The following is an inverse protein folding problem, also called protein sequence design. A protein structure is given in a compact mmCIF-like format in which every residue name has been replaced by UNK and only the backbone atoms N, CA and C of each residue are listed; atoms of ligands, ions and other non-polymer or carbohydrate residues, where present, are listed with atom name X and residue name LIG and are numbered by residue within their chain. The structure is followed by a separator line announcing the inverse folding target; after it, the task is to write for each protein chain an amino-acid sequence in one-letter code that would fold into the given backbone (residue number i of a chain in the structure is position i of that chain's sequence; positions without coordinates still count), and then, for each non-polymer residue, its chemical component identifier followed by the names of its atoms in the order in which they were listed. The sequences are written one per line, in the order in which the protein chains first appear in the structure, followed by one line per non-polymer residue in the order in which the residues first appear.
data_IF_605111178972
#
_entry.id   IF_605111178972
#
_cell.length_a   1.000
_cell.length_b   1.000
_cell.length_c   1.000
_cell.angle_alpha   90.00
_cell.angle_beta   90.00
_cell.angle_gamma   90.00
#
_symmetry.space_group_name_H-M   'P 1'
#
loop_
_entity.id
_entity.type
_entity.pdbx_description
1 polymer ?
#
# COMPACT_ATOMS: atom_id res chain seq x y z
N UNK A 1 -6.84 -3.95 17.83
CA UNK A 1 -7.81 -4.91 17.46
C UNK A 1 -8.72 -4.98 16.66
N UNK A 2 -9.60 -3.73 16.79
CA UNK A 2 -10.76 -3.65 16.51
C UNK A 2 -10.63 -3.32 14.52
N UNK A 3 -9.71 -2.64 14.32
CA UNK A 3 -9.36 -2.27 12.53
C UNK A 3 -9.40 -3.39 11.86
N UNK A 4 -8.31 -4.66 12.40
CA UNK A 4 -7.83 -5.55 11.52
C UNK A 4 -9.03 -6.77 11.86
N UNK A 5 -10.47 -7.04 11.84
CA UNK A 5 -11.71 -7.20 12.14
C UNK A 5 -12.50 -7.60 11.17
N UNK A 6 -12.39 -5.64 10.43
CA UNK A 6 -12.99 -5.49 9.45
C UNK A 6 -12.47 -5.63 8.09
N UNK A 7 -10.96 -5.48 7.86
CA UNK A 7 -10.14 -5.59 7.29
C UNK A 7 -10.21 -7.49 6.90
N UNK A 8 -10.55 -8.28 7.62
CA UNK A 8 -10.58 -9.68 7.23
C UNK A 8 -11.85 -9.89 6.82
N UNK A 9 -13.50 -9.40 7.20
CA UNK A 9 -14.21 -9.29 6.47
C UNK A 9 -14.04 -9.07 5.60
N UNK A 10 -14.22 -7.70 4.55
CA UNK A 10 -13.64 -6.53 3.88
C UNK A 10 -13.48 -7.69 2.29
N UNK A 11 -12.09 -8.68 2.49
CA UNK A 11 -11.62 -9.25 2.05
C UNK A 11 -12.44 -10.75 2.17
N UNK A 12 -12.93 -10.94 3.40
CA UNK A 12 -14.11 -12.24 2.95
C UNK A 12 -15.12 -12.36 2.52
N UNK A 13 -16.00 -10.59 1.82
CA UNK A 13 -16.67 -10.10 1.11
C UNK A 13 -16.34 -10.24 0.10
N UNK A 14 -15.51 -9.54 -0.47
CA UNK A 14 -14.74 -9.46 -1.91
C UNK A 14 -14.88 -10.80 -2.01
N UNK A 15 -14.20 -11.68 -2.07
CA UNK A 15 -13.88 -13.17 -2.36
C UNK A 15 -14.99 -13.85 -2.26
N UNK A 16 -15.80 -14.21 -1.33
CA UNK A 16 -17.42 -14.97 -1.56
C UNK A 16 -18.06 -13.76 -2.78
N UNK A 17 -18.13 -12.41 -2.72
CA UNK A 17 -18.72 -11.95 -4.13
C UNK A 17 -18.12 -12.42 -5.59
N UNK A 18 -16.59 -12.27 -5.66
CA UNK A 18 -16.17 -12.70 -6.44
C UNK A 18 -16.49 -14.47 -7.09
N UNK A 19 -15.98 -15.11 -5.80
CA UNK A 19 -16.52 -16.73 -6.11
C UNK A 19 -18.15 -16.89 -6.54
N UNK A 20 -18.87 -16.17 -5.95
CA UNK A 20 -20.17 -16.20 -6.38
C UNK A 20 -20.89 -15.49 -7.77
N UNK A 21 -19.81 -14.51 -8.24
CA UNK A 21 -20.01 -14.29 -9.47
C UNK A 21 -19.50 -15.30 -10.50
N UNK A 22 -18.33 -15.58 -10.07
CA UNK A 22 -17.40 -17.06 -11.30
C UNK A 22 -18.50 -18.01 -11.12
N UNK A 23 -19.21 -18.39 -10.37
CA UNK A 23 -20.29 -19.43 -10.53
C UNK A 23 -21.39 -19.29 -10.85
N UNK A 24 -21.80 -17.91 -10.94
CA UNK A 24 -23.16 -17.43 -12.20
C UNK A 24 -22.27 -17.94 -13.36
N UNK A 25 -21.24 -17.46 -13.89
CA UNK A 25 -20.38 -17.09 -14.79
C UNK A 25 -20.39 -18.77 -15.72
N UNK A 26 -20.18 -19.31 -15.01
CA UNK A 26 -20.42 -20.88 -14.86
C UNK A 26 -21.56 -21.42 -15.29
N UNK A 27 -22.14 -21.04 -14.78
CA UNK A 27 -23.97 -21.80 -14.74
C UNK A 27 -24.34 -21.49 -16.33
N UNK A 28 -24.38 -20.00 -16.25
CA UNK A 28 -25.13 -19.15 -17.12
C UNK A 28 -24.35 -19.58 -18.97
N UNK A 29 -23.02 -19.72 -18.68
CA UNK A 29 -22.24 -20.19 -19.61
C UNK A 29 -21.89 -18.90 -20.23
N UNK A 30 -21.32 -17.96 -19.35
CA UNK A 30 -21.10 -16.44 -19.96
C UNK A 30 -20.00 -16.56 -20.59
N UNK A 31 -20.29 -16.82 -21.87
CA UNK A 31 -18.94 -16.95 -22.99
C UNK A 31 -19.01 -15.61 -23.88
N UNK A 32 -18.46 -14.70 -24.29
CA UNK A 32 -18.30 -13.81 -25.39
C UNK A 32 -16.73 -14.03 -25.94
N UNK A 33 -17.25 -14.12 -27.53
CA UNK A 33 -16.27 -14.90 -28.61
C UNK A 33 -15.38 -15.95 -27.89
N UNK A 34 -16.26 -16.70 -27.47
CA UNK A 34 -15.36 -18.01 -26.93
C UNK A 34 -14.42 -18.02 -25.57
N UNK A 35 -14.34 -16.72 -25.06
CA UNK A 35 -13.48 -16.33 -23.68
C UNK A 35 -14.67 -16.35 -22.98
N UNK A 36 -14.67 -17.24 -21.54
CA UNK A 36 -15.34 -16.91 -20.46
C UNK A 36 -15.29 -15.72 -19.62
N UNK A 37 -16.15 -14.47 -19.59
CA UNK A 37 -16.04 -13.43 -18.94
C UNK A 37 -15.77 -13.82 -17.52
N UNK A 38 -15.56 -14.43 -16.56
CA UNK A 38 -15.29 -14.93 -14.89
C UNK A 38 -14.04 -14.94 -14.82
N UNK A 39 -12.99 -14.90 -15.77
CA UNK A 39 -11.90 -14.31 -15.67
C UNK A 39 -11.29 -12.89 -15.64
N UNK A 40 -11.98 -11.96 -15.95
CA UNK A 40 -12.56 -10.30 -15.97
C UNK A 40 -13.03 -10.31 -14.66
N UNK A 41 -14.39 -10.54 -14.88
CA UNK A 41 -15.61 -10.03 -14.25
C UNK A 41 -15.66 -10.28 -12.47
N UNK A 42 -15.29 -11.43 -12.44
CA UNK A 42 -14.74 -12.33 -10.67
C UNK A 42 -14.15 -11.45 -10.12
N UNK A 43 -12.60 -11.39 -10.66
CA UNK A 43 -11.73 -10.77 -9.94
C UNK A 43 -11.86 -9.13 -9.75
N UNK A 44 -12.62 -7.96 -10.48
CA UNK A 44 -13.29 -7.22 -10.56
C UNK A 44 -14.24 -6.63 -9.19
N UNK A 45 -15.33 -7.78 -9.69
CA UNK A 45 -16.33 -7.78 -8.08
C UNK A 45 -15.79 -8.23 -6.93
N UNK A 46 -14.92 -9.13 -6.83
CA UNK A 46 -14.13 -9.24 -5.64
C UNK A 46 -13.44 -7.79 -5.05
N UNK A 47 -12.90 -7.07 -5.79
CA UNK A 47 -12.02 -5.98 -5.43
C UNK A 47 -12.87 -4.86 -5.53
N UNK A 48 -13.84 -4.77 -6.10
CA UNK A 48 -15.09 -3.49 -5.69
C UNK A 48 -15.62 -4.31 -4.26
N UNK A 49 -16.06 -5.55 -4.21
CA UNK A 49 -16.93 -5.43 -3.01
C UNK A 49 -15.73 -5.53 -1.75
N UNK A 50 -14.71 -5.55 -1.79
CA UNK A 50 -13.48 -5.75 -0.76
C UNK A 50 -13.57 -4.40 -0.17
N UNK A 51 -13.28 -3.15 -1.55
CA UNK A 51 -12.90 -1.84 -1.55
C UNK A 51 -14.20 -1.04 -1.02
N UNK A 52 -15.14 -1.61 -1.07
CA UNK A 52 -16.66 -0.94 -1.10
C UNK A 52 -17.00 -1.07 0.77
N UNK A 53 -16.49 -2.44 0.95
CA UNK A 53 -16.91 -2.50 2.91
C UNK A 53 -15.38 -2.35 3.45
N UNK A 54 -13.94 -2.34 2.98
CA UNK A 54 -13.59 -1.38 3.72
C UNK A 54 -13.50 0.21 4.34
N UNK A 55 -13.61 0.37 2.67
CA UNK A 55 -14.04 2.00 2.71
C UNK A 55 -15.20 2.68 3.78
N UNK A 56 -15.90 2.17 3.59
CA UNK A 56 -17.18 2.06 4.87
C UNK A 56 -16.94 1.88 5.96
N UNK A 57 -16.00 1.00 6.48
CA UNK A 57 -15.98 1.02 8.03
C UNK A 57 -14.44 1.25 8.06
N UNK A 58 -13.03 1.25 7.61
CA UNK A 58 -11.95 1.61 7.73
C UNK A 58 -11.64 2.92 7.13
N UNK A 59 -12.12 3.41 6.07
CA UNK A 59 -11.82 4.63 5.77
C UNK A 59 -10.59 4.49 4.80
N UNK A 60 -10.14 3.12 4.37
CA UNK A 60 -8.50 2.84 3.88
C UNK A 60 -9.00 1.71 2.86
N UNK A 61 -8.08 1.64 2.11
CA UNK A 61 -8.27 0.51 1.11
C UNK A 61 -7.20 -0.68 1.51
N UNK A 62 -7.69 -1.93 1.63
CA UNK A 62 -6.98 -2.91 1.78
C UNK A 62 -6.30 -3.21 0.60
N UNK A 63 -5.92 -2.84 -0.22
CA UNK A 63 -5.26 -2.95 -1.86
C UNK A 63 -5.93 -3.89 -3.05
N UNK A 64 -7.40 -4.23 -2.69
CA UNK A 64 -7.64 -5.31 -3.33
C UNK A 64 -7.57 -6.59 -3.28
N UNK A 65 -7.42 -7.15 -2.37
CA UNK A 65 -6.11 -8.44 -1.73
C UNK A 65 -7.34 -9.66 -2.19
N UNK A 66 -8.68 -9.17 -2.32
CA UNK A 66 -9.71 -10.20 -2.85
C UNK A 66 -9.33 -10.71 -4.12
N UNK A 67 -9.18 -9.26 -5.49
CA UNK A 67 -9.29 -9.67 -6.79
C UNK A 67 -8.24 -10.37 -7.14
N UNK A 68 -6.91 -10.25 -6.42
CA UNK A 68 -5.85 -10.88 -6.84
C UNK A 68 -6.10 -12.46 -6.41
N UNK A 69 -6.86 -13.02 -5.05
CA UNK A 69 -7.32 -14.11 -4.48
C UNK A 69 -8.28 -14.80 -6.14
N UNK A 70 -8.87 -14.39 -6.18
CA UNK A 70 -10.11 -14.44 -6.77
C UNK A 70 -9.63 -14.73 -8.35
N UNK A 71 -8.64 -13.98 -8.62
CA UNK A 71 -7.77 -13.97 -9.78
C UNK A 71 -6.85 -15.47 -10.30
N UNK A 72 -6.47 -15.72 -8.79
CA UNK A 72 -5.79 -17.06 -9.06
C UNK A 72 -6.49 -18.18 -8.95
N UNK A 73 -7.70 -17.88 -8.30
CA UNK A 73 -8.35 -19.02 -7.55
C UNK A 73 -9.14 -19.57 -9.04
N UNK A 74 -9.74 -18.79 -9.90
CA UNK A 74 -10.58 -18.96 -11.51
C UNK A 74 -9.40 -19.21 -12.43
N UNK A 75 -8.28 -18.56 -12.53
CA UNK A 75 -7.36 -19.08 -13.26
C UNK A 75 -6.99 -20.99 -13.15
N UNK A 76 -6.72 -21.15 -11.82
CA UNK A 76 -6.52 -22.46 -11.26
C UNK A 76 -7.65 -23.12 -11.42
N UNK A 77 -8.55 -22.85 -11.28
CA UNK A 77 -9.98 -23.83 -11.69
C UNK A 77 -10.41 -23.62 -13.05
N UNK A 78 -10.09 -23.03 -14.08
CA UNK A 78 -9.99 -23.05 -15.28
C UNK A 78 -9.16 -23.92 -15.84
N UNK A 79 -8.00 -24.06 -15.78
CA UNK A 79 -6.74 -25.10 -15.69
C UNK A 79 -6.98 -26.41 -15.37
N UNK A 80 -6.99 -27.00 -14.34
CA UNK A 80 -7.37 -27.74 -13.21
C UNK A 80 -9.26 -28.77 -13.76
N UNK A 81 -9.90 -27.76 -13.82
CA UNK A 81 -11.28 -28.29 -14.28
C UNK A 81 -11.77 -27.69 -16.01
N UNK A 82 -11.13 -27.94 -16.49
CA UNK A 82 -11.69 -27.15 -18.00
C UNK A 82 -12.92 -28.02 -18.53
N UNK A 83 -13.74 -27.09 -18.78
CA UNK A 83 -15.16 -27.68 -19.50
C UNK A 83 -15.07 -28.63 -20.49
N UNK A 84 -14.11 -28.67 -21.29
CA UNK A 84 -13.85 -30.12 -21.84
C UNK A 84 -12.26 -30.37 -22.15
N UNK A 85 -11.95 -31.75 -21.36
CA UNK A 85 -10.81 -32.12 -21.99
C UNK A 85 -9.76 -31.57 -22.22
N UNK A 86 -8.62 -31.32 -22.35
CA UNK A 86 -7.75 -30.55 -23.15
C UNK A 86 -7.40 -31.96 -23.82
N UNK A 87 -7.83 -31.95 -24.81
CA UNK A 87 -7.34 -32.96 -26.03
C UNK A 87 -6.18 -32.66 -26.71
N UNK A 88 -4.58 -33.55 -26.57
CA UNK A 88 -3.45 -33.16 -26.59
C UNK A 88 -3.33 -32.86 -28.32
N UNK A 89 -4.29 -32.18 -28.82
CA UNK A 89 -4.67 -32.45 -30.47
C UNK A 89 -3.74 -31.22 -30.99
N UNK A 90 -3.56 -31.04 -32.49
CA UNK A 90 -3.10 -30.06 -32.89
C UNK A 90 -3.03 -28.30 -32.67
N UNK A 91 -4.97 -28.37 -32.31
CA UNK A 91 -5.56 -26.89 -32.05
C UNK A 91 -5.53 -26.75 -30.79
N UNK A 92 -5.06 -27.61 -29.69
CA UNK A 92 -4.27 -27.47 -28.59
C UNK A 92 -3.19 -26.59 -27.74
N UNK A 93 -2.80 -27.21 -28.60
CA UNK A 93 -0.80 -26.75 -28.57
C UNK A 93 -0.84 -25.95 -29.53
N UNK A 94 -1.12 -25.53 -30.63
CA UNK A 94 -1.09 -24.34 -31.38
C UNK A 94 -1.63 -23.21 -30.43
N UNK A 95 -3.08 -23.23 -29.73
CA UNK A 95 -4.06 -22.32 -29.51
C UNK A 95 -3.36 -22.14 -28.19
N UNK A 96 -2.70 -22.89 -27.15
CA UNK A 96 -1.39 -22.72 -25.98
C UNK A 96 -0.06 -22.03 -26.77
N UNK A 97 0.58 -22.21 -28.15
CA UNK A 97 1.29 -21.52 -28.42
C UNK A 97 1.04 -20.13 -28.96
N UNK A 98 -0.17 -20.09 -29.39
CA UNK A 98 -0.48 -18.82 -29.95
C UNK A 98 -1.18 -17.64 -28.34
N UNK A 99 -1.49 -18.27 -27.98
CA UNK A 99 -1.78 -17.70 -26.08
C UNK A 99 -0.22 -17.08 -25.47
N UNK A 100 0.68 -17.80 -25.61
CA UNK A 100 2.39 -17.95 -24.60
C UNK A 100 2.39 -16.77 -25.62
N UNK A 101 2.43 -16.95 -27.33
CA UNK A 101 3.06 -15.91 -28.39
C UNK A 101 2.57 -14.29 -27.85
N UNK A 102 1.37 -14.57 -27.48
CA UNK A 102 0.66 -13.29 -27.22
C UNK A 102 0.81 -13.01 -25.30
N UNK A 103 1.20 -13.50 -24.83
CA UNK A 103 1.51 -13.29 -23.29
C UNK A 103 2.94 -12.93 -22.96
N UNK A 104 4.09 -13.29 -23.81
CA UNK A 104 5.10 -12.70 -23.53
C UNK A 104 5.92 -11.26 -23.89
N UNK A 105 5.27 -10.67 -25.43
CA UNK A 105 5.14 -9.46 -25.31
C UNK A 105 4.29 -8.73 -24.68
N UNK A 106 3.14 -8.79 -23.81
CA UNK A 106 2.15 -8.15 -22.91
C UNK A 106 2.84 -7.88 -21.65
N UNK A 107 3.56 -9.10 -21.27
CA UNK A 107 4.00 -9.03 -20.08
C UNK A 107 5.49 -8.48 -19.83
N UNK A 108 6.63 -8.45 -21.24
CA UNK A 108 7.09 -7.69 -21.29
C UNK A 108 7.34 -5.95 -21.60
N UNK A 109 5.42 -5.54 -22.09
CA UNK A 109 5.30 -4.20 -21.97
C UNK A 109 4.96 -3.63 -20.50
N UNK A 110 4.50 -4.79 -19.72
CA UNK A 110 4.34 -4.26 -18.44
C UNK A 110 5.17 -4.28 -17.70
N UNK A 111 6.20 -4.66 -17.96
CA UNK A 111 7.53 -5.12 -17.13
C UNK A 111 8.11 -3.90 -17.28
N UNK A 112 8.31 -3.37 -18.66
CA UNK A 112 9.28 -1.72 -19.09
C UNK A 112 8.51 -1.19 -18.53
N UNK A 113 6.92 -1.21 -18.36
CA UNK A 113 6.01 0.29 -18.26
C UNK A 113 6.22 0.73 -16.68
N UNK A 114 6.61 -0.66 -15.88
CA UNK A 114 6.84 -0.22 -14.56
C UNK A 114 8.60 0.26 -14.12
N UNK A 115 9.18 -0.17 -15.05
CA UNK A 115 10.61 0.03 -14.74
C UNK A 115 10.58 1.42 -15.54
N UNK A 116 10.27 1.93 -16.60
CA UNK A 116 10.23 3.40 -16.83
C UNK A 116 9.53 4.28 -15.81
N UNK A 117 8.38 4.05 -15.18
CA UNK A 117 7.68 4.62 -14.41
C UNK A 117 8.36 4.65 -12.97
N UNK A 118 9.16 3.75 -12.49
CA UNK A 118 10.04 4.18 -11.34
C UNK A 118 11.79 4.39 -11.77
N UNK A 119 11.92 4.94 -13.09
CA UNK A 119 12.93 5.16 -13.50
C UNK A 119 12.59 6.98 -13.36
N UNK A 120 11.72 6.99 -13.68
CA UNK A 120 11.36 8.70 -13.93
C UNK A 120 10.47 9.21 -12.37
N UNK A 121 10.28 8.00 -11.59
CA UNK A 121 10.10 8.67 -10.06
C UNK A 121 11.83 8.88 -9.22
N UNK A 122 12.86 8.16 -10.22
CA UNK A 122 13.98 8.32 -9.81
C UNK A 122 14.66 9.84 -9.81
N UNK A 123 14.41 9.85 -11.22
CA UNK A 123 14.78 11.43 -11.84
C UNK A 123 14.24 12.45 -11.23
N UNK A 124 12.98 12.41 -11.24
CA UNK A 124 12.14 13.13 -10.88
C UNK A 124 12.29 13.67 -9.16
N UNK A 125 13.03 12.22 -8.52
CA UNK A 125 13.72 13.10 -7.32
C UNK A 125 14.58 13.34 -7.46
N UNK A 126 15.59 13.05 -8.38
CA UNK A 126 16.95 13.82 -8.72
C UNK A 126 16.80 15.20 -8.92
N UNK A 127 15.90 15.16 -9.99
CA UNK A 127 15.67 16.30 -10.25
C UNK A 127 15.06 17.31 -8.87
N UNK A 128 14.39 17.13 -8.34
CA UNK A 128 13.55 17.60 -6.97
C UNK A 128 14.38 17.68 -6.11
N UNK A 129 15.65 16.94 -5.65
CA UNK A 129 16.91 17.60 -4.67
C UNK A 129 18.32 18.45 -5.26
N UNK A 130 18.16 18.70 -6.64
CA UNK A 130 18.80 19.17 -7.43
C UNK A 130 17.97 21.03 -7.04
N UNK A 131 17.10 20.54 -7.76
CA UNK A 131 16.16 22.21 -8.03
C UNK A 131 15.79 22.65 -6.42
N UNK A 132 15.58 21.85 -5.17
CA UNK A 132 15.61 21.53 -3.95
C UNK A 132 16.74 22.48 -3.10
N UNK A 133 18.03 21.99 -3.83
CA UNK A 133 19.11 22.66 -2.65
C UNK A 133 19.81 21.90 -2.62
N UNK A 134 20.07 20.24 -2.53
CA UNK A 134 21.06 19.17 -2.30
C UNK A 134 21.07 18.80 -0.75
N UNK A 135 20.16 19.43 0.29
CA UNK A 135 19.38 18.85 1.73
C UNK A 135 17.83 18.19 1.59
N UNK A 136 17.54 17.10 1.63
CA UNK A 136 15.96 16.98 1.66
C UNK A 136 15.06 17.88 2.61
N UNK A 137 15.64 19.01 3.20
CA UNK A 137 14.91 19.94 4.06
C UNK A 137 14.37 21.21 3.08
N UNK A 138 13.16 20.80 2.25
CA UNK A 138 12.44 21.91 1.90
C UNK A 138 12.59 23.09 2.83
N UNK A 139 12.87 24.42 2.53
CA UNK A 139 12.94 25.48 3.93
C UNK A 139 11.31 25.65 3.62
N UNK A 140 10.95 24.89 4.84
CA UNK A 140 9.39 25.37 5.03
C UNK A 140 9.08 26.83 5.51
N UNK A 141 8.92 27.90 4.50
CA UNK A 141 9.15 29.60 4.51
C UNK A 141 7.40 29.61 5.35
N UNK A 142 7.86 29.69 6.55
CA UNK A 142 6.90 29.84 7.82
C UNK A 142 7.10 31.12 8.08
N UNK A 143 6.03 31.98 8.47
CA UNK A 143 5.99 33.30 8.32
C UNK A 143 6.53 33.76 9.79
N UNK A 144 6.55 35.09 10.10
CA UNK A 144 7.96 35.86 10.89
C UNK A 144 8.28 35.53 12.23
N UNK A 145 8.73 33.97 12.47
CA UNK A 145 9.50 33.74 13.66
C UNK A 145 10.60 33.10 12.73
N UNK A 146 11.18 33.11 11.67
CA UNK A 146 12.92 32.45 11.69
C UNK A 146 12.45 31.52 10.31
N UNK A 147 13.66 30.93 10.05
CA UNK A 147 13.38 30.45 8.92
C UNK A 147 13.59 29.18 9.89
N UNK A 148 12.76 27.98 9.26
CA UNK A 148 12.76 26.76 9.45
C UNK A 148 13.62 26.13 9.05
N UNK A 149 14.55 25.71 9.87
CA UNK A 149 15.89 24.53 8.93
C UNK A 149 15.96 22.84 9.24
N UNK A 150 14.58 22.44 9.71
CA UNK A 150 14.60 21.00 9.79
C UNK A 150 13.47 20.29 10.85
N UNK A 151 13.28 19.22 10.50
CA UNK A 151 12.40 18.61 11.79
C UNK A 151 13.20 18.02 12.83
N UNK A 152 12.70 18.31 14.24
CA UNK A 152 13.83 17.92 15.33
C UNK A 152 12.84 16.98 15.96
N UNK A 153 13.45 15.72 16.10
CA UNK A 153 12.66 14.59 16.79
C UNK A 153 13.53 13.88 17.92
N UNK A 154 12.77 13.35 18.90
CA UNK A 154 13.41 13.15 20.41
C UNK A 154 12.43 11.77 20.61
N UNK A 155 12.60 10.62 20.67
CA UNK A 155 12.04 9.49 21.51
C UNK A 155 12.52 8.86 22.62
N UNK A 156 11.52 8.58 23.74
CA UNK A 156 11.88 7.80 25.07
C UNK A 156 10.62 7.08 25.17
N UNK A 157 11.50 5.41 25.30
CA UNK A 157 10.34 4.70 26.18
C UNK A 157 11.00 4.14 27.10
N UNK A 158 10.07 3.68 28.30
CA UNK A 158 9.91 3.56 29.19
C UNK A 158 8.85 2.85 30.47
N UNK A 159 8.48 2.79 31.38
CA UNK A 159 7.53 2.20 32.09
C UNK A 159 6.82 3.63 32.19
N UNK A 160 5.32 3.31 31.99
CA UNK A 160 3.87 3.95 32.34
C UNK A 160 3.89 5.12 33.53
N UNK A 161 4.42 4.54 34.86
CA UNK A 161 4.80 5.38 35.67
C UNK A 161 5.70 6.46 35.63
N UNK A 162 6.67 6.68 34.98
CA UNK A 162 7.55 7.50 34.27
C UNK A 162 6.94 8.21 33.16
N UNK A 163 6.44 8.58 32.79
CA UNK A 163 5.58 9.10 31.97
C UNK A 163 6.32 10.76 31.95
N UNK A 164 5.98 11.49 33.21
CA UNK A 164 6.57 12.68 32.93
C UNK A 164 8.11 12.73 32.77
N UNK A 165 9.11 11.74 33.52
CA UNK A 165 10.60 11.37 32.82
C UNK A 165 10.93 11.06 31.48
N UNK A 166 9.67 9.88 30.95
CA UNK A 166 9.88 9.95 29.52
C UNK A 166 9.54 11.36 28.77
N UNK A 167 8.38 12.20 29.02
CA UNK A 167 7.93 13.32 28.71
C UNK A 167 9.29 14.50 28.31
N UNK A 168 9.79 14.75 29.32
CA UNK A 168 10.87 15.20 29.35
C UNK A 168 12.54 14.83 28.41
N UNK A 169 12.85 13.93 28.83
CA UNK A 169 13.96 13.50 27.95
C UNK A 169 13.39 12.88 26.56
N UNK A 170 12.39 12.63 25.91
CA UNK A 170 11.93 13.24 23.97
C UNK A 170 11.87 14.50 24.03
N UNK A 171 11.43 15.45 24.90
CA UNK A 171 11.47 16.71 24.51
C UNK A 171 13.36 17.27 24.82
N UNK A 172 14.25 17.12 25.56
CA UNK A 172 15.12 16.71 25.80
C UNK A 172 16.57 16.39 24.92
N UNK A 173 15.41 14.88 23.86
CA UNK A 173 16.54 14.70 22.83
C UNK A 173 15.90 15.09 21.64
N UNK A 174 14.60 16.01 21.11
CA UNK A 174 14.44 16.41 20.28
C UNK A 174 15.01 18.04 20.44
N UNK A 175 15.39 18.89 21.32
CA UNK A 175 16.20 19.89 21.43
C UNK A 175 17.44 19.64 20.78
N UNK A 176 18.16 18.71 21.40
CA UNK A 176 19.42 18.12 20.94
C UNK A 176 19.45 17.83 19.59
N UNK A 177 18.58 17.32 18.91
CA UNK A 177 18.48 17.04 17.65
C UNK A 177 18.50 18.65 16.56
N UNK A 178 17.71 19.22 17.46
CA UNK A 178 17.28 20.73 16.55
C UNK A 178 18.31 21.62 16.91
N UNK A 179 19.46 21.33 17.91
CA UNK A 179 21.09 22.17 17.90
C UNK A 179 21.93 21.42 16.97
N UNK A 180 21.78 20.06 16.66
CA UNK A 180 22.95 19.12 16.17
C UNK A 180 22.84 19.94 14.51
N UNK A 181 21.20 20.01 14.17
CA UNK A 181 21.19 20.91 13.07
C UNK A 181 21.75 22.24 12.42
N UNK A 182 22.19 22.91 13.74
CA UNK A 182 22.55 24.36 13.92
C UNK A 182 20.95 25.59 14.48
N UNK A 183 20.22 24.67 14.92
CA UNK A 183 18.90 25.22 15.63
C UNK A 183 19.31 26.02 16.69
N UNK A 184 18.70 27.21 17.03
CA UNK A 184 17.94 27.65 18.21
C UNK A 184 17.22 27.59 19.10
N UNK A 185 15.63 27.00 18.47
CA UNK A 185 14.74 26.70 19.13
C UNK A 185 14.12 25.83 18.34
N UNK A 186 12.71 25.13 19.26
CA UNK A 186 11.85 24.16 18.09
C UNK A 186 10.38 24.90 17.96
N UNK A 187 9.42 25.13 17.53
CA UNK A 187 8.52 25.17 17.20
C UNK A 187 7.39 24.74 16.57
N UNK A 188 6.04 24.32 16.88
CA UNK A 188 4.87 23.80 16.08
C UNK A 188 5.34 22.37 16.79
N UNK A 189 5.48 22.20 17.77
CA UNK A 189 6.41 20.98 19.04
C UNK A 189 4.54 20.23 18.74
N UNK A 190 4.41 19.19 18.97
CA UNK A 190 3.98 18.10 18.52
C UNK A 190 4.56 16.63 19.39
N UNK A 191 3.67 16.05 20.89
CA UNK A 191 4.24 15.05 21.69
C UNK A 191 3.54 14.33 21.91
N UNK A 192 3.32 12.79 21.23
CA UNK A 192 2.72 11.67 21.32
C UNK A 192 3.16 10.43 21.95
N UNK A 193 1.88 10.24 22.82
CA UNK A 193 2.33 9.04 23.60
C UNK A 193 1.78 8.21 23.05
N UNK A 194 2.89 6.56 22.72
CA UNK A 194 2.34 5.12 22.42
C UNK A 194 2.40 4.08 23.33
N UNK A 195 1.25 3.88 23.23
CA UNK A 195 1.27 2.65 24.32
C UNK A 195 1.66 1.21 23.31
N UNK A 196 2.85 0.44 24.33
CA UNK A 196 3.25 -0.97 23.35
C UNK A 196 3.53 -2.07 24.18
N UNK A 197 2.30 -2.87 24.19
CA UNK A 197 2.13 -4.20 24.73
C UNK A 197 1.17 -3.76 26.06
N UNK A 198 0.93 -2.79 26.55
CA UNK A 198 0.62 -2.51 28.30
C UNK A 198 1.32 -2.25 29.11
N UNK A 199 2.82 -2.83 28.97
CA UNK A 199 3.65 -2.59 29.88
C UNK A 199 4.50 -1.39 29.43
N UNK A 200 4.67 -1.17 28.08
CA UNK A 200 5.48 -0.24 28.26
C UNK A 200 4.96 1.01 27.40
N UNK A 201 5.23 2.51 27.44
CA UNK A 201 5.19 3.53 26.81
C UNK A 201 6.31 4.22 26.12
N UNK A 202 5.79 4.34 24.50
CA UNK A 202 6.67 5.17 23.99
C UNK A 202 6.89 7.00 24.19
N UNK A 203 7.04 7.59 24.23
CA UNK A 203 7.06 9.29 23.93
C UNK A 203 8.22 9.73 22.93
N UNK A 204 7.08 10.32 21.92
CA UNK A 204 7.83 11.21 20.39
C UNK A 204 7.98 12.14 20.58
N UNK A 205 8.55 12.97 20.94
CA UNK A 205 8.41 14.56 20.79
C UNK A 205 8.75 15.24 18.99
N UNK A 206 8.00 15.73 18.62
CA UNK A 206 8.64 16.29 17.07
C UNK A 206 8.25 17.87 16.98
N UNK A 207 9.12 18.55 16.20
CA UNK A 207 9.00 19.99 16.24
C UNK A 207 9.80 20.57 15.06
N UNK A 208 9.14 21.66 14.42
CA UNK A 208 10.38 22.41 13.45
C UNK A 208 11.69 23.01 14.22
N UNK A 209 12.23 22.78 13.60
CA UNK A 209 13.78 23.49 14.05
C UNK A 209 14.15 24.78 13.73
N UNK A 210 14.01 26.21 14.06
CA UNK A 210 14.32 27.26 13.61
C UNK A 210 15.70 27.79 14.16
N UNK A 211 16.27 28.20 13.15
CA UNK A 211 17.28 29.41 13.31
C UNK A 211 17.41 30.20 14.18
#
# INVERSE_FOLDING_TARGET
MRSYRWAILAVLAGLAAGLASAAVSVKLELIIFGFNIMYIVSPLLAGFMESYVAGRKYGASTGALSAILVFFAVNIYGWLFPAEPIQWNVFTVGGLLMAFQAAFPTTVNFILAAAITYALGLLGKGLGDRLSGGDGTVALEYGPHGVGIGIAAGEAVGDPGDLDGLRRLAVERMLSDAESMGGRGVVDIEVKVTVIGGELVAVTATGTAIE
#
